data_IF_707783050861
#
_entry.id   IF_707783050861
#
_cell.length_a   1.000
_cell.length_b   1.000
_cell.length_c   1.000
_cell.angle_alpha   90.00
_cell.angle_beta   90.00
_cell.angle_gamma   90.00
#
_symmetry.space_group_name_H-M   'P 1'
#
loop_
_entity.id
_entity.type
_entity.pdbx_description
1 polymer ?
#
# COMPACT_ATOMS: atom_id res chain seq x y z
N UNK A 1 -2.77 4.92 -9.23
CA UNK A 1 -2.88 6.53 -8.74
C UNK A 1 -1.39 7.34 -9.44
N UNK A 2 -1.25 7.34 -10.76
CA UNK A 2 -0.34 7.58 -11.75
C UNK A 2 0.34 8.87 -10.95
N UNK A 3 -0.62 10.15 -10.54
CA UNK A 3 -0.04 10.88 -10.31
C UNK A 3 -0.34 11.68 -8.55
N UNK A 4 -0.57 10.72 -7.73
CA UNK A 4 -0.34 10.91 -6.58
C UNK A 4 0.41 11.44 -5.96
N UNK A 5 1.69 10.98 -6.42
CA UNK A 5 3.61 12.10 -5.74
C UNK A 5 3.30 13.18 -6.23
N UNK A 6 3.15 13.27 -8.06
CA UNK A 6 3.17 14.97 -8.29
C UNK A 6 1.90 15.83 -8.01
N UNK A 7 0.28 14.92 -7.21
CA UNK A 7 -0.81 16.04 -7.06
C UNK A 7 -0.77 16.17 -5.30
N UNK A 8 0.45 15.32 -4.96
CA UNK A 8 0.21 15.65 -3.41
C UNK A 8 1.74 16.27 -2.99
N UNK A 9 2.75 16.54 -3.70
CA UNK A 9 3.86 17.32 -3.20
C UNK A 9 3.85 18.63 -3.89
N UNK A 10 4.16 19.15 -3.11
CA UNK A 10 4.37 21.06 -3.00
C UNK A 10 4.93 21.14 -3.95
N UNK A 11 5.15 20.72 -5.52
CA UNK A 11 5.99 21.67 -6.53
C UNK A 11 5.38 22.82 -7.46
N UNK A 12 5.92 23.62 -8.17
CA UNK A 12 5.34 24.50 -9.41
C UNK A 12 4.62 23.76 -10.32
N UNK A 13 5.22 21.99 -10.84
CA UNK A 13 3.88 21.12 -11.19
C UNK A 13 2.72 21.30 -10.79
N UNK A 14 2.70 20.53 -9.47
CA UNK A 14 1.53 20.33 -8.66
C UNK A 14 0.70 21.47 -8.85
N UNK A 15 0.98 22.75 -8.12
CA UNK A 15 0.03 24.11 -8.11
C UNK A 15 -0.08 24.59 -9.65
N UNK A 16 0.36 24.11 -10.55
CA UNK A 16 -0.08 24.55 -11.89
C UNK A 16 -1.22 23.63 -12.56
N UNK A 17 -0.59 21.82 -12.74
CA UNK A 17 -1.21 20.76 -13.31
C UNK A 17 -2.26 20.06 -12.28
N UNK A 18 -2.05 19.84 -11.02
CA UNK A 18 -2.59 19.09 -10.11
C UNK A 18 -4.04 19.49 -10.00
N UNK A 19 -4.23 18.29 -9.26
CA UNK A 19 -5.72 18.71 -8.61
C UNK A 19 -6.02 19.17 -7.24
N UNK A 20 -6.71 19.75 -6.79
CA UNK A 20 -7.14 19.83 -5.33
C UNK A 20 -7.21 18.34 -4.73
N UNK A 21 -6.33 18.18 -3.98
CA UNK A 21 -6.63 17.14 -2.81
C UNK A 21 -6.93 17.40 -1.53
N UNK A 22 -7.28 18.40 -1.12
CA UNK A 22 -7.53 18.96 0.00
C UNK A 22 -8.50 18.37 0.73
N UNK A 23 -9.56 17.80 -0.11
CA UNK A 23 -10.81 16.88 0.31
C UNK A 23 -10.85 15.40 0.27
N UNK A 24 -9.61 15.17 -0.52
CA UNK A 24 -9.50 13.42 -0.67
C UNK A 24 -9.46 12.31 0.42
N UNK A 25 -8.35 13.01 1.34
CA UNK A 25 -8.53 12.03 2.58
C UNK A 25 -9.67 11.67 3.39
N UNK A 26 -10.76 13.43 3.52
CA UNK A 26 -11.83 13.06 4.02
C UNK A 26 -13.05 12.45 3.43
N UNK A 27 -12.89 12.53 2.04
CA UNK A 27 -13.78 11.63 1.31
C UNK A 27 -13.41 10.12 1.45
N UNK A 28 -12.08 9.57 1.42
CA UNK A 28 -11.67 8.32 1.77
C UNK A 28 -12.15 7.83 3.01
N UNK A 29 -12.17 8.73 4.06
CA UNK A 29 -12.09 8.33 5.27
C UNK A 29 -13.70 7.62 5.18
N UNK A 30 -14.86 8.75 4.42
CA UNK A 30 -16.51 7.81 4.44
C UNK A 30 -16.33 6.83 3.72
N UNK A 31 -15.64 6.12 3.05
CA UNK A 31 -15.53 5.27 2.98
C UNK A 31 -14.87 4.13 3.76
N UNK A 32 -14.22 4.60 4.66
CA UNK A 32 -13.94 3.82 5.30
C UNK A 32 -12.77 3.25 5.01
N UNK A 33 -11.93 4.27 4.01
CA UNK A 33 -10.58 3.39 3.53
C UNK A 33 -9.58 3.44 4.68
N UNK A 34 -8.63 2.58 5.16
CA UNK A 34 -7.75 2.63 5.72
C UNK A 34 -6.12 2.55 5.52
N UNK A 35 -6.07 2.81 4.18
CA UNK A 35 -4.74 2.51 3.26
C UNK A 35 -4.50 2.79 1.79
N UNK A 36 -3.79 3.28 1.35
CA UNK A 36 -3.41 2.85 -0.08
C UNK A 36 -2.17 2.46 -0.20
N UNK A 37 -2.00 1.78 -1.30
CA UNK A 37 -0.33 1.29 -2.18
C UNK A 37 -0.91 1.91 -3.60
N UNK A 38 0.31 1.25 -4.04
CA UNK A 38 -0.22 1.38 -5.59
C UNK A 38 0.81 0.19 -6.38
N UNK A 39 0.58 -1.07 -5.79
CA UNK A 39 1.26 -1.97 -6.39
C UNK A 39 -0.20 -3.16 -6.49
N UNK A 40 -0.67 -3.11 -5.57
CA UNK A 40 -1.93 -4.30 -5.23
C UNK A 40 -2.78 -4.59 -6.08
N UNK A 41 -3.15 -3.16 -6.74
CA UNK A 41 -4.49 -3.88 -7.91
C UNK A 41 -3.47 -4.21 -9.01
N UNK A 42 -2.63 -4.03 -9.29
CA UNK A 42 -1.79 -4.29 -10.65
C UNK A 42 -1.48 -6.40 -10.15
N UNK A 43 -0.97 -6.53 -9.11
CA UNK A 43 -0.51 -7.84 -8.65
C UNK A 43 -2.31 -8.70 -8.32
N UNK A 44 -3.05 -8.34 -8.08
CA UNK A 44 -4.36 -8.98 -7.81
C UNK A 44 -5.04 -9.13 -9.50
N UNK A 45 -5.17 -8.18 -10.16
CA UNK A 45 -5.38 -8.00 -11.49
C UNK A 45 -4.59 -9.41 -12.20
N UNK A 46 -3.34 -9.44 -12.35
CA UNK A 46 -2.65 -10.36 -13.54
C UNK A 46 -2.68 -11.22 -12.71
N UNK A 47 -2.38 -11.84 -10.92
CA UNK A 47 -2.84 -13.20 -10.53
C UNK A 47 -4.23 -13.61 -10.97
N UNK A 48 -5.21 -12.91 -10.99
CA UNK A 48 -6.54 -13.17 -11.62
C UNK A 48 -6.68 -13.58 -13.08
N UNK A 49 -6.26 -13.21 -13.82
CA UNK A 49 -5.90 -13.66 -15.76
C UNK A 49 -5.27 -14.73 -15.45
N UNK A 50 -3.98 -14.84 -14.55
CA UNK A 50 -3.33 -15.85 -14.61
C UNK A 50 -3.77 -17.12 -13.86
N UNK A 51 -4.50 -16.87 -13.20
CA UNK A 51 -5.64 -18.44 -12.49
C UNK A 51 -4.62 -18.36 -11.33
N UNK A 52 -3.83 -17.42 -11.05
CA UNK A 52 -2.82 -17.90 -9.46
C UNK A 52 -3.21 -17.12 -8.74
N UNK A 53 -3.76 -17.72 -7.26
CA UNK A 53 -3.52 -17.29 -6.19
C UNK A 53 -3.09 -16.10 -5.98
N UNK A 54 -3.97 -15.20 -5.54
CA UNK A 54 -2.63 -13.73 -4.55
C UNK A 54 -3.62 -13.85 -3.02
N UNK A 55 -1.81 -12.77 -2.67
CA UNK A 55 -2.60 -11.84 -1.44
C UNK A 55 -1.72 -11.05 -1.43
N UNK A 56 -1.66 -9.76 -0.33
CA UNK A 56 -0.96 -8.74 -0.62
C UNK A 56 -1.31 -8.85 1.04
N UNK A 57 0.00 -8.71 1.67
CA UNK A 57 0.52 -8.25 2.84
C UNK A 57 1.49 -6.83 3.05
N UNK A 58 0.66 -5.79 3.39
CA UNK A 58 1.38 -4.38 3.62
C UNK A 58 1.34 -3.86 5.03
N UNK A 59 2.57 -2.90 5.02
CA UNK A 59 2.70 -2.03 6.08
C UNK A 59 2.47 -0.81 5.93
N UNK A 60 1.96 0.22 6.87
CA UNK A 60 1.97 1.48 6.44
C UNK A 60 3.75 2.40 6.77
N UNK A 61 4.10 2.80 5.91
CA UNK A 61 5.37 3.49 5.80
C UNK A 61 5.25 4.43 5.89
N UNK A 62 4.32 5.42 5.68
CA UNK A 62 3.80 7.05 5.43
C UNK A 62 2.66 7.79 5.98
N UNK A 63 2.43 8.16 7.18
CA UNK A 63 0.91 8.69 7.57
C UNK A 63 0.01 9.65 6.58
N UNK A 64 -0.94 9.85 6.86
CA UNK A 64 -1.46 10.88 5.65
C UNK A 64 -1.38 12.59 6.10
N UNK A 65 -0.66 12.59 6.47
CA UNK A 65 0.46 14.17 6.59
C UNK A 65 1.23 13.81 5.42
N UNK A 66 2.06 12.94 5.07
CA UNK A 66 3.11 12.84 4.33
C UNK A 66 4.27 13.07 5.13
N UNK A 67 4.57 13.88 5.94
CA UNK A 67 5.47 13.47 7.18
C UNK A 67 5.94 12.82 8.34
N UNK A 68 5.11 11.99 8.70
CA UNK A 68 5.40 11.06 9.18
C UNK A 68 5.63 9.86 8.71
N UNK A 69 7.28 9.34 8.54
CA UNK A 69 7.52 8.56 7.57
C UNK A 69 8.05 7.27 8.54
N UNK A 70 7.67 5.80 8.30
CA UNK A 70 8.64 4.93 9.16
C UNK A 70 10.13 5.26 8.50
N UNK A 71 11.00 4.81 9.17
CA UNK A 71 12.38 5.10 8.66
C UNK A 71 13.72 4.49 10.14
N UNK A 72 14.93 4.57 9.66
CA UNK A 72 15.79 3.75 10.26
C UNK A 72 15.90 2.18 10.98
N UNK A 73 15.67 2.00 12.04
CA UNK A 73 15.87 1.01 12.35
C UNK A 73 14.37 0.18 12.43
N UNK A 74 13.39 1.14 12.74
CA UNK A 74 11.91 0.67 13.23
C UNK A 74 11.39 -0.06 11.49
N UNK A 75 11.87 0.87 10.63
CA UNK A 75 11.62 0.52 9.19
C UNK A 75 12.27 -1.26 8.88
N UNK A 76 13.34 -1.21 9.23
CA UNK A 76 14.01 -2.35 9.07
C UNK A 76 13.25 -3.48 9.23
N UNK A 77 13.32 -3.25 11.29
CA UNK A 77 12.42 -4.50 11.53
C UNK A 77 10.99 -4.70 10.90
N UNK A 78 10.04 -3.91 10.85
CA UNK A 78 8.88 -3.65 10.37
C UNK A 78 8.82 -4.45 8.85
N UNK A 79 9.85 -4.27 7.69
CA UNK A 79 10.36 -4.72 6.60
C UNK A 79 10.38 -6.55 6.85
N UNK A 80 11.56 -6.75 8.37
CA UNK A 80 11.81 -8.16 8.63
C UNK A 80 10.28 -8.94 9.14
N UNK A 81 9.35 -8.27 9.74
CA UNK A 81 8.29 -9.06 10.70
C UNK A 81 7.52 -8.90 9.31
N UNK A 82 7.39 -7.77 8.14
CA UNK A 82 6.38 -8.11 7.10
C UNK A 82 6.75 -9.95 6.07
N UNK A 83 7.89 -9.49 5.90
CA UNK A 83 8.27 -11.00 5.40
C UNK A 83 8.29 -12.13 6.12
N UNK A 84 8.62 -12.42 7.32
CA UNK A 84 8.01 -13.34 8.28
C UNK A 84 6.59 -13.65 7.43
N UNK A 85 5.63 -12.69 8.48
CA UNK A 85 4.62 -12.66 8.04
C UNK A 85 3.94 -13.07 6.87
N UNK A 86 4.59 -12.73 5.65
CA UNK A 86 4.29 -13.31 4.14
C UNK A 86 4.49 -14.49 4.20
N UNK A 87 5.92 -14.99 4.63
CA UNK A 87 6.36 -16.33 4.44
C UNK A 87 5.53 -17.27 5.59
N UNK A 88 5.34 -17.19 6.82
CA UNK A 88 4.31 -17.86 7.37
C UNK A 88 3.17 -18.10 6.83
N UNK A 89 2.49 -17.36 6.69
CA UNK A 89 1.22 -17.31 5.92
C UNK A 89 0.82 -18.15 4.40
N UNK A 90 2.42 -18.15 3.61
CA UNK A 90 1.87 -18.89 2.41
C UNK A 90 2.13 -20.44 3.12
N UNK A 91 3.43 -20.83 4.22
CA UNK A 91 3.43 -21.67 4.54
C UNK A 91 2.62 -22.86 5.40
N UNK A 92 1.57 -21.78 5.76
CA UNK A 92 0.39 -21.68 6.68
C UNK A 92 -0.66 -22.54 5.85
N UNK A 93 -0.92 -21.39 4.68
CA UNK A 93 -1.91 -22.07 3.46
C UNK A 93 -1.71 -23.28 3.14
N UNK A 94 0.16 -23.37 2.73
CA UNK A 94 0.23 -25.15 1.90
C UNK A 94 0.19 -25.99 2.82
N UNK A 95 0.21 -26.20 4.38
CA UNK A 95 -0.42 -27.30 5.08
C UNK A 95 -1.72 -27.28 5.26
N UNK A 96 -2.26 -25.91 5.00
CA UNK A 96 -4.02 -26.38 5.52
C UNK A 96 -4.52 -27.22 3.79
N UNK A 97 -4.08 -27.20 2.79
CA UNK A 97 -4.18 -28.22 2.05
C UNK A 97 -3.72 -29.56 2.26
N UNK A 98 -2.93 -30.27 2.76
CA UNK A 98 -2.32 -31.37 2.69
C UNK A 98 -3.06 -31.99 4.14
N UNK A 99 -4.05 -31.26 4.25
CA UNK A 99 -4.77 -32.07 5.68
C UNK A 99 -6.36 -32.61 4.84
#
# INVERSE_FOLDING_TARGET
MDGFYIEMHDSKFSKEFGRDLSGLFDELRKYRVTGIDMESACMLTVGRLMGVKTCVVTMTTVLENLKDVLKGQARVDAEDLLCRTALEGIYNYHMSLNK
#
